data_IF_965878346543
#
_entry.id   IF_965878346543
#
_cell.length_a   1.000
_cell.length_b   1.000
_cell.length_c   1.000
_cell.angle_alpha   90.00
_cell.angle_beta   90.00
_cell.angle_gamma   90.00
#
_symmetry.space_group_name_H-M   'P 1'
#
loop_
_entity.id
_entity.type
_entity.pdbx_description
1 polymer ?
#
# COMPACT_ATOMS: atom_id res chain seq x y z
N UNK A 1 6.60 -24.37 34.45
CA UNK A 1 7.21 -24.65 32.63
C UNK A 1 5.37 -23.67 32.28
N UNK A 2 6.04 -22.37 32.01
CA UNK A 2 4.97 -21.86 31.15
C UNK A 2 5.64 -21.75 29.36
N UNK A 3 4.59 -22.38 28.96
CA UNK A 3 4.85 -22.13 27.63
C UNK A 3 4.40 -21.22 27.24
N UNK A 4 4.78 -19.90 26.57
CA UNK A 4 4.38 -18.73 25.70
C UNK A 4 4.79 -18.81 24.41
N UNK A 5 2.96 -19.22 24.19
CA UNK A 5 2.77 -19.53 22.76
C UNK A 5 3.42 -18.13 21.61
N UNK A 6 4.46 -18.06 21.16
CA UNK A 6 4.87 -16.98 19.97
C UNK A 6 3.91 -17.01 19.04
N UNK A 7 3.00 -16.07 18.88
CA UNK A 7 1.68 -15.93 17.99
C UNK A 7 2.63 -15.26 16.38
N UNK A 8 2.72 -15.84 15.89
CA UNK A 8 3.37 -15.88 14.45
C UNK A 8 2.57 -15.15 13.24
N UNK A 9 2.76 -13.63 13.76
CA UNK A 9 2.27 -13.18 12.83
C UNK A 9 2.55 -12.93 11.16
N UNK A 10 1.81 -13.11 10.56
CA UNK A 10 2.03 -13.29 8.71
C UNK A 10 2.85 -13.08 8.38
N UNK A 11 3.95 -14.37 7.81
CA UNK A 11 5.61 -14.20 7.20
C UNK A 11 4.82 -12.86 6.01
N UNK A 12 5.58 -11.58 5.50
CA UNK A 12 5.67 -11.26 4.67
C UNK A 12 5.49 -11.86 2.96
N UNK A 13 6.01 -13.03 3.18
CA UNK A 13 5.72 -14.51 2.39
C UNK A 13 4.13 -14.37 1.49
N UNK A 14 3.24 -14.50 2.69
CA UNK A 14 1.76 -14.78 2.06
C UNK A 14 1.35 -13.31 1.33
N UNK A 15 1.78 -12.23 1.70
CA UNK A 15 1.67 -11.36 0.64
C UNK A 15 1.52 -11.53 -1.38
N UNK A 16 2.23 -12.92 -1.01
CA UNK A 16 2.73 -13.32 -2.79
C UNK A 16 2.09 -14.47 -2.92
N UNK A 17 1.78 -14.93 -2.62
CA UNK A 17 0.77 -16.14 -2.98
C UNK A 17 -0.07 -16.25 -4.00
N UNK A 18 -0.21 -16.02 -5.02
CA UNK A 18 -0.50 -16.71 -6.90
C UNK A 18 0.51 -16.22 -7.47
N UNK A 19 0.48 -17.14 -8.38
CA UNK A 19 0.42 -17.42 -9.47
C UNK A 19 1.81 -17.09 -10.73
N UNK A 20 3.20 -17.57 -10.96
CA UNK A 20 4.01 -17.38 -11.96
C UNK A 20 3.16 -18.08 -12.88
N UNK A 21 2.86 -17.84 -13.91
CA UNK A 21 2.78 -17.81 -15.48
C UNK A 21 4.33 -18.72 -16.13
N UNK A 22 4.24 -19.41 -17.05
CA UNK A 22 5.52 -19.72 -17.38
C UNK A 22 5.56 -18.68 -18.82
N UNK A 23 6.80 -17.80 -18.46
CA UNK A 23 7.66 -17.17 -19.33
C UNK A 23 8.27 -17.58 -20.23
N UNK A 24 7.95 -17.79 -21.79
CA UNK A 24 8.32 -18.17 -23.09
C UNK A 24 8.81 -17.12 -23.71
N UNK A 25 10.12 -17.22 -23.23
CA UNK A 25 11.30 -16.37 -23.55
C UNK A 25 11.29 -16.51 -25.23
N UNK A 26 11.62 -15.20 -26.06
CA UNK A 26 11.98 -14.47 -27.27
C UNK A 26 12.86 -14.17 -27.13
N UNK A 27 14.26 -13.86 -27.46
CA UNK A 27 15.28 -13.56 -27.61
C UNK A 27 15.38 -12.31 -28.77
N UNK A 28 16.42 -11.15 -28.35
CA UNK A 28 16.89 -10.29 -29.37
C UNK A 28 17.68 -9.22 -27.95
N UNK A 29 18.68 -8.61 -28.36
CA UNK A 29 19.29 -8.82 -29.24
C UNK A 29 20.39 -7.19 -28.84
N UNK A 30 21.69 -7.35 -28.86
CA UNK A 30 22.47 -5.83 -28.70
C UNK A 30 22.65 -5.05 -29.10
N UNK A 31 22.72 -3.92 -29.32
CA UNK A 31 23.78 -2.65 -29.07
C UNK A 31 23.94 -2.01 -28.29
N UNK A 32 25.63 -1.11 -28.21
CA UNK A 32 26.02 -0.51 -27.62
C UNK A 32 25.76 1.33 -28.02
N UNK A 33 26.59 1.82 -26.95
CA UNK A 33 27.07 3.12 -27.24
C UNK A 33 26.23 4.27 -26.76
N UNK A 34 27.21 5.45 -25.67
CA UNK A 34 27.93 5.78 -25.67
C UNK A 34 28.15 6.94 -25.39
N UNK A 35 28.60 7.75 -24.02
CA UNK A 35 29.62 8.66 -24.04
C UNK A 35 28.50 10.44 -23.20
N UNK A 36 28.91 10.74 -22.28
CA UNK A 36 29.77 11.90 -21.73
C UNK A 36 28.86 13.29 -21.35
N UNK A 37 29.41 13.23 -20.21
CA UNK A 37 28.78 14.50 -19.25
C UNK A 37 29.66 16.00 -20.17
N UNK A 38 29.05 17.16 -19.66
CA UNK A 38 29.85 18.88 -19.24
C UNK A 38 28.45 18.90 -17.81
N UNK A 39 29.21 19.65 -16.54
CA UNK A 39 28.30 20.63 -16.00
C UNK A 39 29.25 21.61 -16.06
N UNK A 40 27.84 22.67 -15.81
CA UNK A 40 28.40 24.00 -15.23
C UNK A 40 27.43 25.21 -14.09
N UNK A 41 28.28 25.83 -13.13
CA UNK A 41 27.86 26.36 -11.73
C UNK A 41 27.27 27.54 -11.86
N UNK A 42 26.78 27.89 -11.00
CA UNK A 42 26.60 29.54 -10.36
C UNK A 42 25.63 30.49 -11.21
N UNK A 43 24.63 30.79 -10.02
CA UNK A 43 24.73 31.65 -8.55
C UNK A 43 23.33 32.21 -8.33
N UNK A 44 23.47 31.98 -6.97
CA UNK A 44 22.54 32.43 -6.16
C UNK A 44 22.29 34.45 -6.13
N UNK A 45 20.97 34.89 -6.24
CA UNK A 45 20.93 36.44 -5.57
C UNK A 45 19.01 36.33 -4.71
N UNK A 46 19.22 36.48 -3.87
CA UNK A 46 18.61 37.64 -3.09
C UNK A 46 16.93 37.66 -3.07
N UNK A 47 16.89 37.16 -1.38
CA UNK A 47 15.34 36.97 -1.28
C UNK A 47 14.89 38.64 -1.18
N UNK A 48 13.78 38.53 -1.43
CA UNK A 48 12.64 40.05 -1.10
C UNK A 48 11.51 39.48 -0.33
N UNK A 49 10.79 40.03 0.55
CA UNK A 49 10.04 39.78 1.02
C UNK A 49 8.75 40.00 0.34
N UNK A 50 7.90 39.35 0.54
CA UNK A 50 6.70 39.84 0.34
C UNK A 50 5.34 39.08 1.16
N UNK A 51 4.56 39.98 1.45
CA UNK A 51 3.61 39.88 2.39
C UNK A 51 2.38 38.22 2.21
N UNK A 52 1.61 37.71 2.91
CA UNK A 52 0.71 36.99 3.13
C UNK A 52 0.88 35.87 2.05
N UNK A 53 1.71 35.30 1.86
CA UNK A 53 1.64 34.17 0.78
C UNK A 53 0.76 33.11 0.74
N UNK A 54 0.51 33.14 -0.47
CA UNK A 54 -0.93 32.13 -0.31
C UNK A 54 -0.36 30.56 -0.02
N UNK A 55 -1.36 29.60 0.66
CA UNK A 55 -0.41 28.29 1.18
C UNK A 55 0.17 27.83 -0.36
N UNK A 56 1.62 27.72 0.78
CA UNK A 56 2.53 26.79 -0.50
C UNK A 56 1.90 25.68 -1.02
N UNK A 57 2.41 25.24 -1.60
CA UNK A 57 2.10 23.71 -2.20
C UNK A 57 2.19 22.76 -1.09
N UNK A 58 0.75 22.28 -0.95
CA UNK A 58 0.81 20.77 -0.29
C UNK A 58 1.50 20.22 -0.02
N UNK A 59 2.03 19.88 1.05
CA UNK A 59 3.09 18.53 1.27
C UNK A 59 2.33 16.99 0.27
N UNK A 60 3.24 15.97 0.46
CA UNK A 60 2.95 15.41 -0.06
C UNK A 60 1.97 14.55 0.98
N UNK A 61 2.57 14.37 1.97
CA UNK A 61 1.52 14.23 3.45
C UNK A 61 0.10 14.55 3.09
N UNK A 62 0.06 16.02 3.07
CA UNK A 62 -1.32 16.63 3.28
C UNK A 62 -2.19 16.27 2.25
N UNK A 63 -2.05 16.47 0.53
CA UNK A 63 -2.62 15.73 -0.02
C UNK A 63 -2.93 14.54 0.02
N UNK A 64 -2.26 13.48 0.51
CA UNK A 64 -3.00 12.36 0.55
C UNK A 64 -4.09 12.14 1.83
N UNK A 65 -3.89 13.27 2.74
CA UNK A 65 -4.55 13.69 3.60
C UNK A 65 -5.94 13.66 3.41
N UNK A 66 -5.83 14.65 2.23
CA UNK A 66 -7.00 15.63 1.84
C UNK A 66 -7.48 14.88 0.59
N UNK A 67 -7.03 13.89 0.03
CA UNK A 67 -7.77 12.81 -0.23
C UNK A 67 -8.56 11.81 0.23
N UNK A 68 -7.77 11.17 1.50
CA UNK A 68 -8.31 9.88 2.25
C UNK A 68 -9.75 10.85 3.17
N UNK A 69 -9.82 12.11 3.42
CA UNK A 69 -10.72 12.98 3.77
C UNK A 69 -11.76 13.47 2.84
N UNK A 70 -11.56 12.94 1.43
CA UNK A 70 -12.13 13.87 0.57
C UNK A 70 -12.57 15.28 0.32
N UNK A 71 -11.48 15.60 0.94
CA UNK A 71 -11.33 17.24 0.99
C UNK A 71 -11.31 17.75 -0.44
N UNK A 72 -11.54 18.97 -1.49
CA UNK A 72 -11.28 19.49 -2.47
C UNK A 72 -9.99 19.88 -2.51
N UNK A 73 -9.08 19.31 -3.49
CA UNK A 73 -7.97 19.53 -4.38
C UNK A 73 -7.37 19.99 -5.54
N UNK A 74 -6.49 20.57 -5.56
CA UNK A 74 -6.00 21.42 -6.62
C UNK A 74 -4.65 21.15 -7.06
N UNK A 75 -4.27 21.06 -8.38
CA UNK A 75 -3.10 20.60 -9.44
C UNK A 75 -3.08 18.62 -9.21
N UNK A 76 -1.99 18.44 -8.94
CA UNK A 76 -1.52 17.05 -9.05
C UNK A 76 -2.30 16.30 -8.09
N UNK A 77 -2.80 14.97 -8.87
CA UNK A 77 -3.50 14.26 -7.75
C UNK A 77 -2.88 13.20 -7.59
N UNK A 78 -2.83 12.87 -5.97
CA UNK A 78 -1.95 12.32 -5.13
C UNK A 78 -1.62 11.00 -5.57
N UNK A 79 -0.38 10.55 -5.84
CA UNK A 79 -0.01 9.26 -6.50
C UNK A 79 0.67 8.50 -4.87
N UNK A 80 0.68 7.01 -5.02
CA UNK A 80 1.00 6.29 -4.31
C UNK A 80 1.19 4.83 -4.54
N UNK A 81 1.62 3.90 -4.24
CA UNK A 81 1.87 2.44 -4.70
C UNK A 81 2.25 1.70 -3.09
N UNK A 82 1.18 0.68 -3.14
CA UNK A 82 1.50 -0.12 -2.11
C UNK A 82 2.96 -0.81 -2.35
N UNK A 83 3.27 -1.23 -2.84
CA UNK A 83 4.49 -2.23 -2.77
C UNK A 83 5.46 -2.05 -3.71
N UNK A 84 6.66 -1.36 -3.73
CA UNK A 84 7.51 -1.10 -4.73
C UNK A 84 8.97 -2.56 -5.25
N UNK A 85 8.66 -2.99 -6.08
CA UNK A 85 9.76 -4.29 -5.77
C UNK A 85 10.84 -3.73 -6.54
N UNK A 86 10.83 -3.26 -7.97
CA UNK A 86 11.66 -3.08 -8.86
C UNK A 86 12.75 -2.28 -8.28
N UNK A 87 13.28 -2.59 -6.97
CA UNK A 87 14.34 -1.41 -6.48
C UNK A 87 15.91 -1.44 -6.84
N UNK A 88 15.72 -2.72 -7.34
CA UNK A 88 17.26 -3.16 -7.80
C UNK A 88 17.42 -2.74 -9.45
N UNK A 89 16.31 -2.64 -10.43
CA UNK A 89 16.68 -1.94 -11.62
C UNK A 89 16.53 -0.58 -11.17
N UNK A 90 14.98 0.14 -10.52
CA UNK A 90 15.22 1.53 -10.09
C UNK A 90 16.89 1.77 -9.31
N UNK A 91 17.65 1.39 -8.60
CA UNK A 91 18.42 1.47 -7.49
C UNK A 91 19.78 1.41 -7.57
N UNK A 92 19.76 -0.11 -8.02
CA UNK A 92 20.54 -1.16 -7.63
C UNK A 92 20.90 -1.72 -6.34
N UNK A 93 19.50 -1.50 -5.55
CA UNK A 93 19.64 -2.20 -4.00
C UNK A 93 18.28 -3.30 -4.00
N UNK A 94 18.77 -3.79 -2.90
CA UNK A 94 18.16 -4.81 -2.88
C UNK A 94 16.39 -4.66 -2.03
N UNK A 95 15.12 -5.00 -2.45
CA UNK A 95 13.63 -4.30 -1.56
C UNK A 95 14.31 -5.30 -0.03
N UNK A 96 13.67 -4.08 0.76
CA UNK A 96 14.02 -4.37 2.63
C UNK A 96 13.42 -6.46 2.98
N UNK A 97 11.99 -5.88 1.57
CA UNK A 97 11.26 -7.69 1.60
C UNK A 97 11.79 -8.90 1.31
N UNK A 98 13.06 -8.55 0.53
CA UNK A 98 13.97 -9.81 0.27
C UNK A 98 14.68 -10.30 0.20
N UNK A 99 15.58 -9.31 1.89
CA UNK A 99 16.36 -10.10 3.14
C UNK A 99 16.21 -10.69 3.93
N UNK A 100 17.36 -11.57 4.21
CA UNK A 100 17.00 -12.57 5.41
C UNK A 100 17.31 -12.37 6.49
N UNK A 101 16.31 -12.12 7.48
CA UNK A 101 16.95 -11.17 8.64
C UNK A 101 17.14 -12.33 10.41
N UNK A 102 17.47 -13.71 9.80
CA UNK A 102 17.54 -15.03 11.06
C UNK A 102 19.00 -14.78 11.65
N UNK A 103 19.90 -13.91 11.50
CA UNK A 103 20.72 -13.21 12.54
C UNK A 103 20.92 -11.94 13.14
N UNK A 104 19.36 -11.22 12.67
CA UNK A 104 19.34 -9.91 13.79
C UNK A 104 19.98 -9.55 14.75
N UNK A 105 18.96 -11.00 15.71
CA UNK A 105 19.80 -10.59 16.97
C UNK A 105 21.15 -10.91 17.39
N UNK A 106 22.08 -11.36 16.40
CA UNK A 106 23.20 -11.52 16.58
C UNK A 106 24.06 -10.59 16.06
N UNK A 107 23.34 -9.73 15.42
CA UNK A 107 24.33 -8.76 15.14
C UNK A 107 24.51 -7.62 16.23
N UNK A 108 25.51 -6.96 16.07
CA UNK A 108 25.81 -5.34 16.89
C UNK A 108 24.71 -4.47 16.59
N UNK A 109 24.22 -3.92 17.46
CA UNK A 109 23.42 -2.38 17.06
C UNK A 109 23.86 -1.58 16.06
N UNK A 110 25.48 -1.85 15.76
CA UNK A 110 25.70 -0.45 14.89
C UNK A 110 25.68 -1.37 13.46
N UNK A 111 25.40 -2.86 13.53
CA UNK A 111 25.34 -3.42 12.10
C UNK A 111 23.63 -3.33 11.58
N UNK A 112 22.47 -3.79 12.78
CA UNK A 112 20.89 -3.36 12.83
C UNK A 112 20.76 -1.91 12.33
N UNK A 113 21.69 -0.60 12.84
CA UNK A 113 21.44 0.66 12.00
C UNK A 113 21.70 0.61 11.41
N UNK A 114 22.97 0.29 10.28
CA UNK A 114 22.98 -0.03 8.83
C UNK A 114 22.15 -0.57 8.02
N UNK A 115 21.57 -1.27 8.26
CA UNK A 115 20.09 -1.76 7.85
C UNK A 115 19.07 -1.05 8.13
N UNK A 116 18.28 -0.48 9.53
CA UNK A 116 17.65 0.45 9.22
C UNK A 116 17.86 1.58 8.32
N UNK A 117 19.05 2.18 8.39
CA UNK A 117 19.22 3.60 7.39
C UNK A 117 19.20 3.16 5.70
N UNK A 118 19.69 1.66 5.09
CA UNK A 118 19.37 1.74 4.29
C UNK A 118 18.17 1.50 3.70
N UNK A 119 17.13 0.59 4.79
CA UNK A 119 15.75 0.90 4.38
C UNK A 119 15.40 2.06 4.51
N UNK A 120 15.33 2.83 5.31
CA UNK A 120 15.08 3.83 5.13
C UNK A 120 14.98 4.44 4.22
N UNK A 121 16.45 4.89 3.33
CA UNK A 121 16.86 5.68 2.19
C UNK A 121 16.11 5.05 1.08
N UNK A 122 15.96 3.75 1.02
CA UNK A 122 15.53 3.06 -0.05
C UNK A 122 13.79 3.57 -0.32
N UNK A 123 13.03 3.49 0.63
CA UNK A 123 11.49 3.66 1.07
C UNK A 123 11.72 5.08 0.96
N UNK A 124 12.41 6.09 1.02
CA UNK A 124 12.30 8.05 0.70
C UNK A 124 12.54 7.86 -0.42
N UNK A 125 13.98 7.16 -1.14
CA UNK A 125 14.45 7.41 -2.61
C UNK A 125 13.26 6.89 -3.74
N UNK A 126 12.60 5.63 -2.95
CA UNK A 126 11.08 5.30 -3.88
C UNK A 126 10.00 6.41 -3.94
N UNK A 127 10.26 6.87 -3.05
CA UNK A 127 8.91 8.32 -2.63
C UNK A 127 9.04 9.28 -3.52
N UNK A 128 10.60 9.94 -3.04
CA UNK A 128 10.93 11.02 -4.25
C UNK A 128 11.16 10.53 -5.82
N UNK A 129 11.76 9.61 -5.91
CA UNK A 129 11.67 8.98 -7.57
C UNK A 129 10.64 9.14 -8.54
N UNK A 130 9.64 8.66 -7.72
CA UNK A 130 8.51 8.68 -8.11
C UNK A 130 6.88 9.04 -7.68
N UNK A 131 7.22 10.03 -6.66
CA UNK A 131 6.42 11.22 -6.31
C UNK A 131 5.11 10.76 -5.62
N UNK A 132 5.72 9.90 -4.78
CA UNK A 132 4.80 8.83 -3.71
C UNK A 132 4.25 10.16 -2.87
N UNK A 133 3.04 9.84 -2.39
CA UNK A 133 2.26 10.73 -1.52
C UNK A 133 2.63 10.37 0.48
N UNK A 134 2.70 8.99 0.27
CA UNK A 134 2.57 7.97 1.25
C UNK A 134 3.74 6.93 0.98
N UNK A 135 4.02 6.46 2.45
CA UNK A 135 5.18 5.32 2.22
C UNK A 135 4.74 4.59 3.07
N UNK A 136 4.38 3.40 2.45
CA UNK A 136 4.43 2.23 3.12
C UNK A 136 5.46 1.30 3.61
N UNK A 137 5.68 1.54 4.90
CA UNK A 137 6.82 0.41 5.99
C UNK A 137 6.60 -0.72 5.87
N UNK A 138 7.53 -1.67 5.54
CA UNK A 138 7.39 -3.21 5.93
C UNK A 138 8.50 -3.00 7.07
N UNK A 139 8.08 -2.84 8.16
CA UNK A 139 9.32 -3.36 9.12
C UNK A 139 10.16 -4.86 9.06
N UNK A 140 10.96 -4.58 9.30
CA UNK A 140 12.12 -5.70 9.32
C UNK A 140 12.95 -5.37 10.18
N UNK A 141 13.12 -6.58 11.07
CA UNK A 141 12.48 -7.78 11.35
C UNK A 141 11.13 -7.68 11.97
N UNK A 142 9.82 -7.84 11.59
CA UNK A 142 8.56 -7.71 11.79
C UNK A 142 7.98 -7.42 12.87
N UNK A 143 8.92 -6.20 13.41
CA UNK A 143 8.72 -6.20 15.38
C UNK A 143 7.95 -4.58 15.38
N UNK A 144 7.00 -4.06 16.45
CA UNK A 144 6.86 -2.91 16.31
C UNK A 144 8.09 -2.13 17.14
N UNK A 145 8.87 -2.61 17.91
CA UNK A 145 10.16 -1.67 17.97
C UNK A 145 10.69 -1.39 16.76
N UNK A 146 11.01 -2.28 15.61
CA UNK A 146 12.02 -1.48 14.35
C UNK A 146 10.87 -1.14 13.35
N UNK A 147 9.50 -1.12 13.68
CA UNK A 147 8.43 -0.03 12.85
C UNK A 147 8.63 0.98 13.45
N UNK A 148 8.85 1.18 14.92
CA UNK A 148 9.08 2.38 15.69
C UNK A 148 9.99 3.35 15.27
N UNK A 149 11.14 2.55 15.11
CA UNK A 149 12.96 2.86 14.61
C UNK A 149 12.73 3.48 13.33
N UNK A 150 11.98 2.78 12.30
CA UNK A 150 12.00 3.10 10.87
C UNK A 150 11.06 4.94 10.69
N UNK A 151 10.04 4.40 11.04
CA UNK A 151 8.68 5.58 11.58
C UNK A 151 10.22 6.80 11.61
N UNK A 152 10.96 6.96 12.99
CA UNK A 152 12.08 7.85 13.70
C UNK A 152 12.52 8.24 12.67
N UNK A 153 13.36 7.22 12.33
CA UNK A 153 14.15 7.69 10.79
C UNK A 153 13.73 8.23 9.81
N UNK A 154 12.29 7.94 8.99
CA UNK A 154 12.09 8.14 7.88
C UNK A 154 11.70 9.75 8.08
N UNK A 155 11.31 10.00 9.79
CA UNK A 155 10.70 11.71 10.34
C UNK A 155 12.01 12.08 10.32
N UNK A 156 12.95 11.80 10.52
CA UNK A 156 14.05 12.47 10.99
C UNK A 156 14.62 12.84 9.58
N UNK A 157 14.95 12.18 8.54
CA UNK A 157 15.46 12.79 7.33
C UNK A 157 14.67 13.56 6.12
N UNK A 158 13.18 13.31 6.61
CA UNK A 158 12.23 13.83 5.67
C UNK A 158 11.06 15.10 6.50
N UNK A 159 11.08 14.97 7.76
CA UNK A 159 9.78 16.09 8.79
C UNK A 159 8.85 15.31 8.15
N UNK A 160 7.71 16.22 8.28
CA UNK A 160 6.00 15.68 7.56
C UNK A 160 6.31 15.61 5.57
N UNK A 161 7.15 15.45 5.37
CA UNK A 161 6.89 15.07 4.37
C UNK A 161 5.85 14.56 3.41
N UNK A 162 6.23 12.80 3.83
CA UNK A 162 5.50 11.76 3.32
C UNK A 162 4.59 11.52 4.62
N UNK A 163 3.02 10.58 4.04
CA UNK A 163 2.53 9.96 4.95
C UNK A 163 2.90 8.94 5.07
N UNK A 164 2.68 8.25 6.45
CA UNK A 164 3.81 7.09 6.57
C UNK A 164 2.30 6.21 7.65
N UNK A 165 2.65 4.70 6.78
CA UNK A 165 1.78 3.77 7.13
C UNK A 165 2.50 2.34 7.30
N UNK A 166 2.00 1.51 7.68
CA UNK A 166 2.77 0.40 7.90
C UNK A 166 0.84 -0.65 7.64
N UNK A 167 0.99 -1.90 7.87
CA UNK A 167 0.35 -2.82 7.89
C UNK A 167 -0.54 -3.15 9.35
N UNK A 168 -1.30 -3.49 9.07
CA UNK A 168 -2.30 -3.51 10.76
C UNK A 168 -3.53 -4.35 10.58
N UNK A 169 -3.72 -5.16 9.41
CA UNK A 169 -5.08 -6.25 9.37
C UNK A 169 -4.97 -7.07 10.42
N UNK A 170 -6.24 -7.41 11.24
CA UNK A 170 -6.87 -8.30 12.18
C UNK A 170 -7.68 -9.42 12.54
N UNK A 171 -7.86 -9.73 10.69
CA UNK A 171 -9.08 -10.72 10.15
C UNK A 171 -8.78 -11.34 9.60
N UNK A 172 -9.19 -12.51 8.89
CA UNK A 172 -8.56 -13.80 8.37
C UNK A 172 -8.69 -13.51 7.00
N UNK A 173 -7.76 -13.77 6.26
CA UNK A 173 -7.37 -13.74 4.92
C UNK A 173 -7.68 -14.86 4.35
N UNK A 174 -7.76 -14.84 2.60
CA UNK A 174 -7.86 -16.15 2.18
C UNK A 174 -6.97 -17.51 2.92
N UNK A 175 -6.88 -18.46 2.93
CA UNK A 175 -5.46 -19.61 3.55
C UNK A 175 -5.15 -19.99 1.80
N UNK A 176 -4.14 -20.27 2.33
CA UNK A 176 -3.18 -20.81 1.22
C UNK A 176 -3.70 -22.37 0.85
N UNK A 177 -3.06 -23.21 -0.28
CA UNK A 177 -3.46 -23.94 -0.54
C UNK A 177 -3.80 -25.53 0.18
N UNK A 178 -2.87 -25.28 1.20
CA UNK A 178 -2.60 -26.13 2.34
C UNK A 178 -3.16 -26.10 3.94
N UNK A 179 -4.04 -24.99 4.03
CA UNK A 179 -4.97 -24.44 5.06
C UNK A 179 -6.06 -24.82 4.47
N UNK A 180 -6.35 -24.27 3.58
CA UNK A 180 -7.54 -23.99 2.52
C UNK A 180 -8.88 -25.17 3.58
N UNK A 181 -8.95 -26.35 3.28
CA UNK A 181 -9.59 -27.16 3.77
C UNK A 181 -9.91 -27.32 5.57
N UNK A 182 -8.65 -27.20 5.91
CA UNK A 182 -8.70 -27.45 7.65
C UNK A 182 -9.61 -25.67 7.91
N UNK A 183 -9.34 -24.68 7.54
CA UNK A 183 -10.07 -23.32 7.84
C UNK A 183 -11.47 -23.74 7.50
N UNK A 184 -11.69 -24.20 6.09
CA UNK A 184 -13.48 -24.59 5.58
C UNK A 184 -14.19 -25.47 6.92
N UNK A 185 -13.62 -26.54 7.21
CA UNK A 185 -14.08 -27.36 8.13
C UNK A 185 -14.18 -26.12 9.66
N UNK A 186 -13.03 -25.46 9.84
CA UNK A 186 -13.53 -24.83 11.35
C UNK A 186 -14.47 -23.64 11.16
N UNK A 187 -14.48 -22.97 10.27
CA UNK A 187 -15.93 -22.47 9.62
C UNK A 187 -17.23 -22.72 10.14
N UNK A 188 -17.46 -24.17 10.35
CA UNK A 188 -18.66 -25.09 10.50
C UNK A 188 -18.96 -25.65 12.10
N UNK A 189 -17.45 -26.21 12.07
CA UNK A 189 -17.36 -27.09 13.15
C UNK A 189 -16.91 -26.09 14.62
N UNK A 190 -16.20 -25.21 14.36
CA UNK A 190 -15.45 -24.35 15.63
C UNK A 190 -15.86 -22.76 15.39
N UNK A 191 -16.63 -22.20 14.60
CA UNK A 191 -17.31 -20.97 14.68
C UNK A 191 -17.36 -20.12 15.39
N UNK A 192 -17.51 -20.11 16.82
CA UNK A 192 -17.29 -19.77 18.22
C UNK A 192 -15.72 -19.33 18.48
N UNK A 193 -14.76 -20.16 17.87
CA UNK A 193 -13.73 -20.23 18.33
C UNK A 193 -12.74 -19.35 17.41
N UNK A 194 -13.28 -19.63 16.12
CA UNK A 194 -12.33 -18.38 15.05
C UNK A 194 -12.93 -17.09 15.72
N UNK A 195 -14.10 -16.73 16.11
CA UNK A 195 -14.75 -15.65 16.49
C UNK A 195 -14.24 -14.96 17.08
N UNK A 196 -13.94 -16.06 18.27
CA UNK A 196 -12.94 -15.66 19.63
C UNK A 196 -11.38 -15.22 19.40
N UNK A 197 -10.80 -16.26 18.38
CA UNK A 197 -9.60 -15.92 18.00
C UNK A 197 -9.70 -14.51 17.53
N UNK A 198 -10.14 -14.09 16.60
CA UNK A 198 -10.31 -12.82 15.66
C UNK A 198 -10.38 -11.51 16.92
N UNK A 199 -11.23 -11.93 17.84
CA UNK A 199 -11.67 -10.89 19.02
C UNK A 199 -10.49 -10.62 19.55
N UNK A 200 -9.50 -11.20 19.82
CA UNK A 200 -8.76 -11.38 20.41
C UNK A 200 -7.52 -10.87 19.36
N UNK A 201 -7.35 -10.81 17.89
CA UNK A 201 -6.24 -10.27 17.08
C UNK A 201 -7.07 -8.71 17.24
N UNK A 202 -8.05 -8.71 16.95
CA UNK A 202 -8.24 -7.16 17.09
C UNK A 202 -7.93 -5.99 18.39
N UNK A 203 -8.30 -6.91 19.62
CA UNK A 203 -7.73 -6.53 20.68
C UNK A 203 -6.52 -6.22 20.97
N UNK A 204 -5.44 -7.06 20.36
CA UNK A 204 -4.47 -7.17 20.67
C UNK A 204 -3.43 -6.18 19.29
N UNK A 205 -4.31 -5.96 18.40
CA UNK A 205 -3.90 -4.99 17.41
C UNK A 205 -4.07 -3.45 17.75
N UNK A 206 -5.49 -3.08 18.80
CA UNK A 206 -5.45 -2.15 19.32
C UNK A 206 -4.56 -1.19 19.95
N UNK A 207 -4.27 -2.27 20.49
CA UNK A 207 -3.31 -2.32 22.27
C UNK A 207 -1.82 -1.74 21.50
N UNK A 208 -1.66 -2.71 20.25
CA UNK A 208 -0.11 -2.07 19.76
C UNK A 208 -0.07 -1.08 19.28
N UNK A 209 -1.38 -0.40 18.09
CA UNK A 209 -1.31 1.11 17.74
C UNK A 209 -1.33 1.82 18.78
N UNK A 210 -2.44 1.93 20.52
CA UNK A 210 -2.32 2.70 21.22
C UNK A 210 -0.83 3.45 21.27
N UNK A 211 -0.02 1.79 21.92
CA UNK A 211 1.44 2.33 22.65
C UNK A 211 1.99 2.88 21.40
N UNK A 212 2.14 2.78 20.03
CA UNK A 212 2.55 3.24 19.03
C UNK A 212 2.10 4.72 18.83
N UNK A 213 1.02 5.34 19.73
CA UNK A 213 0.56 6.20 18.75
C UNK A 213 1.45 7.68 19.58
N UNK A 214 2.07 8.62 18.97
CA UNK A 214 2.67 10.11 19.65
C UNK A 214 2.61 10.60 17.97
N UNK A 215 2.69 11.65 18.39
CA UNK A 215 3.16 12.83 17.82
C UNK A 215 4.73 13.09 16.81
N UNK A 216 4.45 13.38 15.35
CA UNK A 216 5.38 12.70 14.06
C UNK A 216 5.51 11.12 14.38
N UNK A 217 4.72 10.11 14.52
CA UNK A 217 4.55 8.87 14.60
C UNK A 217 3.71 8.73 13.63
N UNK A 218 3.50 7.26 13.45
CA UNK A 218 2.47 6.72 12.18
C UNK A 218 1.51 7.51 11.71
N UNK A 219 0.90 7.54 10.88
CA UNK A 219 -0.36 8.28 9.68
C UNK A 219 -1.09 7.40 9.99
N UNK A 220 -0.97 6.39 9.65
CA UNK A 220 -2.27 5.60 9.18
C UNK A 220 -2.26 3.42 9.32
N UNK A 221 -3.11 2.93 9.27
CA UNK A 221 -2.48 1.15 8.64
C UNK A 221 -3.15 0.74 7.76
N UNK A 222 -2.73 0.06 6.69
CA UNK A 222 -3.18 -0.59 5.66
C UNK A 222 -3.61 -1.76 6.17
N UNK A 223 -4.84 -2.48 5.83
CA UNK A 223 -5.41 -3.29 6.62
C UNK A 223 -5.62 -4.68 5.06
N UNK A 224 -4.50 -5.38 5.30
CA UNK A 224 -4.19 -6.21 3.42
C UNK A 224 -4.44 -7.45 3.58
N UNK A 225 -5.58 -8.29 4.28
CA UNK A 225 -6.28 -9.43 4.12
C UNK A 225 -7.35 -9.41 3.02
N UNK A 226 -6.47 -10.45 1.88
CA UNK A 226 -7.79 -10.58 0.53
C UNK A 226 -8.81 -11.33 1.08
N UNK A 227 -9.48 -10.94 0.40
CA UNK A 227 -10.75 -11.70 0.75
C UNK A 227 -11.37 -12.30 -0.59
N UNK A 228 -11.26 -11.83 -1.73
CA UNK A 228 -11.92 -12.32 -2.78
C UNK A 228 -10.48 -13.30 -4.21
N UNK A 229 -11.14 -14.02 -5.00
CA UNK A 229 -11.12 -14.30 -5.91
C UNK A 229 -11.40 -13.20 -6.95
N UNK A 230 -11.13 -13.51 -8.35
CA UNK A 230 -11.46 -12.81 -9.64
C UNK A 230 -12.61 -13.15 -9.82
N UNK A 231 -13.49 -13.87 -9.64
CA UNK A 231 -14.71 -14.87 -9.86
C UNK A 231 -15.65 -14.09 -8.39
N UNK A 232 -14.86 -13.79 -7.61
CA UNK A 232 -15.87 -13.53 -5.97
C UNK A 232 -14.91 -13.44 -4.53
N UNK A 233 -16.00 -13.22 -3.42
CA UNK A 233 -15.72 -13.43 -2.15
C UNK A 233 -14.93 -15.01 -2.09
N UNK A 234 -14.35 -15.26 -1.64
CA UNK A 234 -13.82 -16.75 -0.51
C UNK A 234 -15.00 -16.95 0.18
N UNK A 235 -15.27 -16.03 1.25
CA UNK A 235 -17.38 -16.33 1.83
C UNK A 235 -18.22 -15.89 1.22
N UNK A 236 -19.03 -16.84 1.31
CA UNK A 236 -20.29 -15.86 0.96
C UNK A 236 -20.36 -14.88 1.17
N UNK A 237 -21.64 -13.89 1.17
CA UNK A 237 -21.57 -12.59 1.82
C UNK A 237 -22.25 -12.62 2.98
N UNK A 238 -23.09 -13.62 3.12
CA UNK A 238 -23.35 -13.74 4.49
C UNK A 238 -22.64 -14.62 5.75
N UNK A 239 -21.36 -14.95 5.51
CA UNK A 239 -20.58 -15.93 6.15
C UNK A 239 -19.53 -14.38 6.05
N UNK A 240 -19.20 -13.61 5.28
CA UNK A 240 -18.26 -12.48 5.60
C UNK A 240 -18.91 -11.41 6.39
N UNK A 241 -20.27 -11.41 6.37
CA UNK A 241 -20.89 -10.57 7.49
C UNK A 241 -20.93 -11.28 8.74
N UNK A 242 -20.52 -12.75 8.92
CA UNK A 242 -20.59 -13.15 10.32
C UNK A 242 -19.18 -13.09 10.83
N UNK A 243 -17.84 -13.62 9.64
CA UNK A 243 -16.66 -14.14 10.34
C UNK A 243 -15.96 -12.75 10.10
N UNK A 244 -16.29 -11.68 9.21
CA UNK A 244 -15.45 -10.73 8.81
C UNK A 244 -15.83 -9.24 9.52
N UNK A 245 -16.97 -9.21 8.75
CA UNK A 245 -17.38 -7.69 9.16
C UNK A 245 -17.52 -7.28 10.30
N UNK A 246 -17.78 -7.71 11.30
CA UNK A 246 -17.81 -7.04 12.77
C UNK A 246 -16.21 -6.43 13.37
N UNK A 247 -15.89 -8.06 13.09
CA UNK A 247 -13.74 -7.23 13.00
C UNK A 247 -13.30 -6.52 12.59
N UNK A 248 -13.27 -6.24 11.46
CA UNK A 248 -13.08 -5.46 10.39
C UNK A 248 -13.51 -4.14 10.70
N UNK A 249 -14.91 -4.22 11.02
CA UNK A 249 -14.98 -2.72 11.65
C UNK A 249 -14.78 -2.52 13.01
N UNK A 250 -14.66 -3.24 13.57
CA UNK A 250 -14.09 -2.98 15.04
C UNK A 250 -12.53 -2.52 14.84
N UNK A 251 -12.01 -2.79 14.01
CA UNK A 251 -10.90 -2.85 14.04
C UNK A 251 -10.08 -1.32 13.48
N UNK A 252 -11.03 -1.22 12.81
CA UNK A 252 -10.98 -0.12 12.06
C UNK A 252 -11.60 1.22 12.83
N UNK A 253 -12.82 1.33 13.08
CA UNK A 253 -13.17 1.83 14.25
C UNK A 253 -11.88 2.60 15.31
N UNK A 254 -11.73 1.12 16.06
CA UNK A 254 -10.85 1.19 16.72
C UNK A 254 -9.10 2.45 16.44
N UNK A 255 -8.76 1.66 15.02
CA UNK A 255 -7.70 2.81 14.69
C UNK A 255 -8.28 4.11 14.38
N UNK A 256 -9.31 4.42 13.75
CA UNK A 256 -9.46 6.03 13.71
C UNK A 256 -9.73 6.72 14.70
N UNK A 257 -10.50 6.37 15.69
CA UNK A 257 -10.44 6.37 17.18
C UNK A 257 -9.63 6.87 18.13
N UNK A 258 -8.20 6.13 17.39
CA UNK A 258 -7.12 6.40 17.98
C UNK A 258 -6.20 7.82 17.53
N UNK A 259 -6.77 8.22 16.26
CA UNK A 259 -6.64 9.34 15.28
C UNK A 259 -6.13 8.88 14.15
N UNK A 260 -5.97 7.14 13.38
CA UNK A 260 -5.05 7.11 12.32
C UNK A 260 -6.05 6.92 11.44
N UNK A 261 -5.69 7.15 9.86
CA UNK A 261 -5.99 6.59 9.14
C UNK A 261 -6.05 5.46 8.41
N UNK A 262 -7.02 5.02 7.95
CA UNK A 262 -6.99 3.31 7.69
C UNK A 262 -7.41 2.89 6.15
N UNK A 263 -7.01 2.32 5.13
CA UNK A 263 -6.95 1.97 4.01
C UNK A 263 -7.29 0.63 3.75
N UNK A 264 -8.49 -0.03 3.26
CA UNK A 264 -8.81 -1.24 3.49
C UNK A 264 -8.03 -1.84 1.89
N UNK A 265 -7.44 -2.81 1.79
CA UNK A 265 -6.40 -3.60 0.79
C UNK A 265 -7.24 -4.98 0.43
N UNK A 266 -8.23 -4.95 -0.64
CA UNK A 266 -7.94 -6.50 -0.88
C UNK A 266 -7.97 -6.58 -2.44
N UNK A 267 -7.44 -7.89 -2.87
CA UNK A 267 -7.73 -7.87 -4.34
C UNK A 267 -8.73 -8.71 -4.49
N UNK A 268 -9.26 -9.17 -6.38
CA UNK A 268 -10.13 -10.01 -6.60
C UNK A 268 -11.48 -9.09 -6.57
N UNK A 269 -12.63 -9.70 -7.11
CA UNK A 269 -13.91 -9.14 -7.15
C UNK A 269 -14.44 -8.95 -5.57
N UNK A 270 -14.57 -7.24 -5.36
CA UNK A 270 -15.12 -7.13 -3.71
C UNK A 270 -16.56 -6.94 -4.31
N UNK A 271 -16.80 -7.16 -5.23
CA UNK A 271 -18.44 -6.09 -5.66
C UNK A 271 -19.76 -7.04 -5.19
N UNK A 272 -19.70 -8.41 -4.68
CA UNK A 272 -20.71 -8.92 -3.55
C UNK A 272 -20.47 -8.16 -2.40
N UNK A 273 -19.28 -7.58 -1.81
CA UNK A 273 -19.22 -7.59 -0.19
C UNK A 273 -18.67 -6.01 -0.21
N UNK A 274 -18.63 -5.35 -1.06
CA UNK A 274 -18.30 -3.98 -1.07
C UNK A 274 -19.38 -2.87 0.07
N UNK A 275 -20.36 -3.17 -0.53
CA UNK A 275 -21.04 -2.36 0.84
C UNK A 275 -20.76 -2.11 2.53
N UNK A 276 -20.74 -3.70 2.18
CA UNK A 276 -19.70 -4.11 3.94
C UNK A 276 -18.48 -3.62 4.07
N UNK A 277 -17.59 -3.47 3.28
CA UNK A 277 -16.01 -2.95 3.19
C UNK A 277 -16.75 -1.43 3.13
N UNK A 278 -17.08 -0.76 3.16
CA UNK A 278 -17.73 0.65 2.61
C UNK A 278 -18.20 0.67 4.79
N UNK A 279 -19.27 0.02 4.75
CA UNK A 279 -19.89 0.05 5.94
C UNK A 279 -18.82 -0.16 7.23
N UNK A 280 -17.89 -0.60 6.93
CA UNK A 280 -17.01 -1.54 8.06
C UNK A 280 -16.11 0.71 7.77
N UNK A 281 -16.21 1.28 7.77
CA UNK A 281 -15.58 2.99 7.75
C UNK A 281 -14.43 3.04 7.12
N UNK A 282 -13.69 2.53 6.21
CA UNK A 282 -12.58 2.51 6.14
C UNK A 282 -12.47 4.04 5.32
N UNK A 283 -11.04 4.87 5.79
CA UNK A 283 -11.10 5.94 5.17
C UNK A 283 -10.78 6.48 3.06
N UNK A 284 -10.06 4.50 2.66
CA UNK A 284 -10.16 4.85 1.40
C UNK A 284 -10.08 2.90 1.35
N UNK A 285 -10.48 2.48 0.04
CA UNK A 285 -10.79 1.20 -0.64
C UNK A 285 -9.39 1.23 -1.42
N UNK A 286 -8.56 -0.02 -1.20
CA UNK A 286 -7.96 -0.31 -2.09
C UNK A 286 -8.05 -2.05 -2.57
N UNK A 287 -7.89 -2.46 -3.60
CA UNK A 287 -7.43 -2.20 -4.93
C UNK A 287 -8.17 -1.38 -6.04
N UNK A 288 -9.24 -1.88 -6.29
CA UNK A 288 -10.25 -1.92 -6.83
C UNK A 288 -10.00 -2.93 -8.23
N UNK A 289 -9.88 -3.48 -8.23
CA UNK A 289 -8.79 -4.83 -8.97
C UNK A 289 -9.77 -4.88 -10.39
N UNK A 290 -9.23 -4.30 -11.73
CA UNK A 290 -9.70 -4.21 -12.82
C UNK A 290 -9.35 -6.33 -13.36
N UNK A 291 -9.11 -7.03 -12.89
CA UNK A 291 -8.71 -8.32 -12.85
C UNK A 291 -9.76 -8.98 -12.55
N UNK A 292 -10.27 -8.33 -11.21
CA UNK A 292 -11.84 -8.95 -10.43
C UNK A 292 -12.86 -8.30 -11.19
N UNK A 293 -13.00 -7.64 -12.51
CA UNK A 293 -13.79 -6.88 -12.74
C UNK A 293 -14.66 -6.28 -12.17
N UNK A 294 -13.93 -5.39 -11.32
CA UNK A 294 -14.28 -3.75 -10.68
C UNK A 294 -13.78 -2.77 -11.49
N UNK A 295 -15.05 -2.23 -11.44
CA UNK A 295 -14.87 -1.19 -12.25
C UNK A 295 -14.76 0.29 -11.52
N UNK A 296 -13.91 1.14 -11.62
CA UNK A 296 -13.55 2.24 -10.83
C UNK A 296 -14.58 3.41 -11.27
N UNK A 297 -15.46 3.42 -12.16
CA UNK A 297 -16.09 4.11 -12.55
C UNK A 297 -17.81 3.55 -11.86
N UNK A 298 -17.59 2.53 -11.86
CA UNK A 298 -18.93 2.24 -11.08
C UNK A 298 -18.88 2.07 -9.66
N UNK A 299 -17.85 1.75 -9.47
CA UNK A 299 -17.41 2.18 -7.55
C UNK A 299 -17.42 3.91 -7.17
N UNK A 300 -16.67 4.24 -8.25
CA UNK A 300 -16.94 5.96 -7.77
C UNK A 300 -18.31 6.67 -8.16
N UNK A 301 -18.87 6.01 -8.86
CA UNK A 301 -20.57 6.18 -8.97
C UNK A 301 -21.55 6.33 -7.39
N UNK A 302 -21.30 5.13 -6.86
CA UNK A 302 -21.30 4.19 -5.84
C UNK A 302 -21.16 5.35 -4.04
N UNK A 303 -19.72 4.82 -4.23
CA UNK A 303 -19.59 5.39 -2.95
C UNK A 303 -18.07 6.37 -2.82
N UNK A 304 -17.83 7.18 -4.14
CA UNK A 304 -17.34 8.47 -4.19
C UNK A 304 -17.13 9.22 -3.33
N UNK A 305 -18.53 9.36 -2.82
CA UNK A 305 -18.51 10.11 -1.93
C UNK A 305 -18.57 9.87 -0.14
N UNK A 306 -18.31 8.78 0.18
CA UNK A 306 -18.18 7.33 1.57
C UNK A 306 -16.84 7.10 1.71
N UNK A 307 -16.27 6.78 0.67
CA UNK A 307 -14.96 5.80 1.07
C UNK A 307 -14.21 7.14 -0.41
N UNK A 308 -12.35 7.15 0.19
CA UNK A 308 -11.43 7.60 -1.26
C UNK A 308 -11.61 6.47 -1.86
N UNK A 309 -10.65 6.40 -2.52
CA UNK A 309 -10.54 5.44 -3.85
C UNK A 309 -8.76 5.31 -3.90
N UNK A 310 -8.51 3.84 -3.84
CA UNK A 310 -6.74 3.83 -4.30
C UNK A 310 -6.76 2.93 -5.20
N UNK A 311 -6.28 2.89 -6.64
CA UNK A 311 -5.89 2.35 -7.61
C UNK A 311 -6.38 3.17 -9.32
N UNK A 312 -6.80 2.44 -9.87
CA UNK A 312 -6.99 0.71 -10.18
C UNK A 312 -6.04 0.63 -11.99
N UNK A 313 -4.86 0.91 -12.05
CA UNK A 313 -4.48 0.55 -13.05
C UNK A 313 -3.80 -1.20 -12.91
N UNK A 314 -4.59 -1.61 -14.19
CA UNK A 314 -4.61 -2.70 -14.10
C UNK A 314 -2.76 -3.93 -14.25
N UNK A 315 -2.43 -4.31 -12.89
CA UNK A 315 -0.90 -4.58 -12.91
C UNK A 315 -0.61 -5.85 -14.13
N UNK A 316 -1.49 -6.47 -14.61
CA UNK A 316 -1.26 -7.50 -15.22
C UNK A 316 -1.27 -6.93 -17.13
N UNK A 317 -1.68 -5.41 -17.17
CA UNK A 317 -1.63 -4.69 -18.29
C UNK A 317 -0.16 -4.10 -17.85
N UNK A 318 0.89 -3.98 -16.77
CA UNK A 318 1.85 -3.28 -16.86
C UNK A 318 3.09 -4.44 -17.21
N UNK A 319 2.45 -5.72 -17.05
CA UNK A 319 3.32 -7.01 -17.54
C UNK A 319 3.53 -6.98 -18.71
N UNK A 320 2.66 -7.62 -19.64
CA UNK A 320 2.18 -7.95 -20.81
C UNK A 320 1.64 -6.98 -21.49
N UNK A 321 1.24 -5.61 -21.29
CA UNK A 321 0.22 -4.29 -22.10
C UNK A 321 1.48 -3.86 -22.78
N UNK A 322 1.09 -3.26 -24.18
CA UNK A 322 2.13 -2.46 -24.94
C UNK A 322 2.08 -1.10 -24.20
N UNK A 323 2.56 0.24 -24.53
CA UNK A 323 2.80 0.78 -23.57
C UNK A 323 1.37 2.34 -24.23
N UNK A 324 0.71 2.23 -25.67
CA UNK A 324 -0.32 2.67 -25.73
C UNK A 324 -1.47 2.08 -24.93
N UNK A 325 -1.46 0.60 -24.31
CA UNK A 325 -3.12 -0.14 -23.22
C UNK A 325 -2.27 0.34 -22.51
N UNK A 326 -0.98 0.62 -21.33
CA UNK A 326 -0.89 1.02 -20.54
C UNK A 326 -1.22 2.20 -20.06
N UNK A 327 -0.75 3.10 -21.38
CA UNK A 327 -1.27 5.00 -21.07
C UNK A 327 -2.96 4.96 -21.08
N UNK A 328 -3.30 3.69 -21.91
CA UNK A 328 -4.99 4.14 -21.90
C UNK A 328 -5.63 3.51 -20.62
N UNK A 329 -4.94 2.28 -19.92
CA UNK A 329 -5.67 2.00 -18.42
C UNK A 329 -5.30 3.39 -17.60
N UNK A 330 -4.25 3.66 -17.96
CA UNK A 330 -3.62 5.14 -16.84
C UNK A 330 -5.18 6.13 -16.78
N UNK A 331 -4.88 6.44 -18.69
CA UNK A 331 -6.23 7.50 -18.58
C UNK A 331 -7.55 7.52 -18.00
N UNK A 332 -7.93 5.62 -18.36
CA UNK A 332 -9.33 5.80 -17.91
C UNK A 332 -9.01 5.90 -16.28
N UNK A 333 -7.85 5.17 -15.27
CA UNK A 333 -8.10 5.23 -14.12
C UNK A 333 -8.20 6.87 -13.61
N UNK A 334 -7.98 7.41 -14.06
CA UNK A 334 -7.37 9.19 -13.88
C UNK A 334 -8.93 9.48 -13.89
N UNK A 335 -9.25 9.29 -15.27
CA UNK A 335 -10.57 9.88 -16.22
C UNK A 335 -12.21 9.62 -15.03
N UNK A 336 -12.00 8.32 -14.36
CA UNK A 336 -12.91 8.09 -13.74
C UNK A 336 -12.38 7.78 -12.38
N UNK A 337 -11.58 8.15 -11.62
CA UNK A 337 -11.37 8.05 -10.13
C UNK A 337 -11.34 9.27 -9.65
N UNK A 338 -10.58 10.50 -10.60
CA UNK A 338 -10.71 12.04 -10.37
C UNK A 338 -12.03 12.70 -9.74
N UNK A 339 -12.96 13.33 -10.69
CA UNK A 339 -13.63 14.18 -10.65
C UNK A 339 -14.66 13.87 -9.37
N UNK A 340 -14.36 15.28 -8.98
CA UNK A 340 -15.26 15.57 -7.07
C UNK A 340 -14.25 15.09 -6.28
N UNK A 341 -12.49 15.03 -6.45
CA UNK A 341 -11.96 14.57 -5.32
C UNK A 341 -12.04 13.13 -4.48
N UNK A 342 -11.07 12.71 -3.72
CA UNK A 342 -11.20 11.32 -2.85
C UNK A 342 -10.75 10.39 -3.76
N UNK A 343 -9.53 10.55 -4.16
CA UNK A 343 -8.97 9.61 -5.23
C UNK A 343 -7.32 9.77 -5.40
N UNK A 344 -7.16 8.83 -5.00
CA UNK A 344 -5.63 8.36 -4.89
C UNK A 344 -4.99 7.64 -5.98
N UNK A 345 -4.22 7.64 -7.28
CA UNK A 345 -3.34 7.24 -8.39
C UNK A 345 -2.79 5.97 -7.82
N UNK A 346 -3.00 4.67 -8.32
CA UNK A 346 -2.35 3.83 -7.79
C UNK A 346 -2.24 2.14 -8.58
N UNK A 347 -1.59 1.93 -8.74
CA UNK A 347 -1.76 0.42 -9.59
C UNK A 347 -2.64 -0.22 -8.75
N UNK A 348 -3.70 -1.38 -8.91
CA UNK A 348 -3.95 -2.40 -8.60
C UNK A 348 -3.82 -3.40 -7.77
N UNK A 349 -2.40 -3.23 -7.59
CA UNK A 349 -1.79 -4.24 -6.52
C UNK A 349 -0.36 -3.62 -6.77
N UNK A 350 0.82 -4.58 -6.22
CA UNK A 350 2.26 -3.90 -6.13
C UNK A 350 2.68 -3.96 -7.54
N UNK A 351 3.72 -3.01 -7.60
CA UNK A 351 4.92 -3.40 -8.48
C UNK A 351 5.87 -4.52 -8.19
N UNK A 352 5.43 -5.56 -8.97
CA UNK A 352 6.13 -7.07 -8.35
C UNK A 352 7.44 -7.18 -8.86
N UNK A 353 7.99 -7.97 -8.89
CA UNK A 353 9.81 -8.61 -9.22
C UNK A 353 9.13 -8.92 -10.57
N UNK A 354 9.89 -8.70 -11.59
CA UNK A 354 9.85 -9.24 -12.92
C UNK A 354 8.75 -8.29 -13.85
N UNK A 355 7.87 -7.44 -13.20
CA UNK A 355 7.44 -6.21 -14.20
C UNK A 355 8.31 -5.60 -15.13
N UNK A 356 8.33 -5.08 -15.98
CA UNK A 356 9.26 -4.03 -16.90
C UNK A 356 9.31 -2.98 -16.47
N UNK A 357 10.26 -2.11 -15.47
CA UNK A 357 10.45 -0.58 -14.95
C UNK A 357 9.52 0.18 -16.10
N UNK A 358 10.21 -0.11 -17.53
CA UNK A 358 9.37 0.79 -18.11
C UNK A 358 8.10 1.41 -18.26
N UNK A 359 7.73 0.05 -18.22
CA UNK A 359 5.64 0.31 -18.55
C UNK A 359 5.04 0.98 -17.37
N UNK A 360 5.90 0.78 -15.92
CA UNK A 360 5.77 1.51 -14.87
C UNK A 360 5.78 2.79 -14.98
N UNK A 361 7.31 3.35 -15.79
CA UNK A 361 7.05 4.75 -16.19
C UNK A 361 6.58 5.51 -17.13
N UNK A 362 5.87 4.06 -18.20
CA UNK A 362 5.09 4.95 -19.19
C UNK A 362 3.53 5.29 -18.49
N UNK A 363 3.18 4.28 -17.22
CA UNK A 363 2.10 4.93 -16.24
C UNK A 363 2.06 5.86 -15.79
N UNK A 364 3.44 6.54 -14.89
CA UNK A 364 3.62 7.71 -14.67
C UNK A 364 3.59 9.17 -15.36
N UNK A 365 4.26 8.97 -16.62
CA UNK A 365 4.30 9.86 -17.26
C UNK A 365 2.90 10.34 -18.00
N UNK A 366 1.49 9.66 -18.06
CA UNK A 366 0.94 9.69 -18.11
C UNK A 366 -0.17 10.84 -17.23
N UNK A 367 0.32 9.84 -15.85
CA UNK A 367 -0.32 10.99 -14.62
C UNK A 367 0.45 11.87 -14.66
N UNK A 368 1.65 12.26 -14.56
CA UNK A 368 2.27 13.56 -14.86
C UNK A 368 1.45 14.70 -15.91
N UNK A 369 1.15 14.20 -16.61
CA UNK A 369 0.63 15.11 -17.88
C UNK A 369 -0.97 15.57 -17.51
N UNK A 370 -1.88 14.38 -17.28
CA UNK A 370 -2.84 14.35 -17.49
C UNK A 370 -3.51 14.37 -16.00
N UNK A 371 -2.83 13.98 -14.90
CA UNK A 371 -3.49 13.36 -13.73
C UNK A 371 -3.42 14.84 -12.89
N UNK A 372 -4.37 16.15 -13.39
CA UNK A 372 -4.30 17.59 -12.95
C UNK A 372 -6.09 17.46 -12.42
N UNK A 373 -6.89 18.01 -10.96
CA UNK A 373 -7.91 18.16 -10.57
C UNK A 373 -8.16 19.43 -11.51
#
# INVERSE_FOLDING_TARGET
MGGGDRVKFGNPSSFLAFRRLPIVRRGRGDNTDGMSVKASRGADRGRVATAGSAPGPLTPRARCIAALERRPLTGRVPHFEMVFFLTMEAFGRLHPSHRNYDQWLQMEEKERELHRRDMADLYIATAERYEHSAIFIHQNPSTDEELQRMVDLIRERTGDRFFLMAHGDATFAIPNGNDMEAFSCQLVEEPEKLKAQTAGWVRAALERAARGRRPGGLDGYALCADYCFNTGPFLSPAQFSEFITPYLTAVTKGYRDLGYYVIKHTDGNIMPIIDQLVQSGPHALHSLDPQGSVDIAEVKRRYGSEVCLIGNVHCGMLDMGTPAQIAEAARYALKHGMPGGGYIFSTSNCIYTGMPLASYEVMLDVWRREGNY
#
